data_IF_345701185488
#
_entry.id   IF_345701185488
#
_cell.length_a   1.000
_cell.length_b   1.000
_cell.length_c   1.000
_cell.angle_alpha   90.00
_cell.angle_beta   90.00
_cell.angle_gamma   90.00
#
_symmetry.space_group_name_H-M   'P 1'
#
loop_
_entity.id
_entity.type
_entity.pdbx_description
1 polymer ?
#
# COMPACT_ATOMS: atom_id res chain seq x y z
N UNK A 1 11.09 24.56 -19.84
CA UNK A 1 10.25 23.31 -19.68
C UNK A 1 9.82 23.46 -18.09
N UNK A 2 10.53 24.50 -17.42
CA UNK A 2 10.05 24.42 -15.48
C UNK A 2 8.58 25.28 -15.17
N UNK A 3 8.06 25.75 -16.65
CA UNK A 3 7.01 26.31 -16.00
C UNK A 3 5.54 26.12 -16.96
N UNK A 4 6.41 24.93 -17.06
CA UNK A 4 4.93 23.75 -18.16
C UNK A 4 3.42 23.48 -17.43
N UNK A 5 2.46 23.96 -17.37
CA UNK A 5 1.10 23.48 -16.64
C UNK A 5 0.19 22.29 -17.24
N UNK A 6 0.83 21.58 -18.33
CA UNK A 6 0.03 20.18 -18.40
C UNK A 6 1.03 19.33 -17.40
N UNK A 7 2.16 19.43 -16.49
CA UNK A 7 2.65 18.85 -15.34
C UNK A 7 1.41 19.55 -14.03
N UNK A 8 1.62 18.47 -12.99
CA UNK A 8 0.05 18.37 -12.47
C UNK A 8 1.16 19.24 -11.27
N UNK A 9 2.11 18.85 -10.73
CA UNK A 9 3.09 19.98 -9.46
C UNK A 9 3.41 21.13 -10.20
N UNK A 10 3.20 21.55 -11.52
CA UNK A 10 3.34 23.09 -12.26
C UNK A 10 2.03 23.76 -11.47
N UNK A 11 1.01 23.31 -11.90
CA UNK A 11 -0.65 23.52 -11.46
C UNK A 11 -0.70 23.78 -10.11
N UNK A 12 -0.21 22.80 -9.57
CA UNK A 12 -0.35 22.83 -7.98
C UNK A 12 0.66 23.81 -7.33
N UNK A 13 1.39 24.11 -7.61
CA UNK A 13 2.70 25.37 -7.02
C UNK A 13 2.27 26.76 -7.88
N UNK A 14 1.49 26.93 -8.98
CA UNK A 14 1.39 28.12 -9.57
C UNK A 14 0.05 28.40 -9.42
N UNK A 15 -0.77 27.43 -9.62
CA UNK A 15 -2.85 28.09 -9.62
C UNK A 15 -3.44 27.08 -7.57
N UNK A 16 -2.69 26.49 -7.22
CA UNK A 16 -3.24 26.06 -5.87
C UNK A 16 -2.20 26.62 -4.62
N UNK A 17 -1.69 26.94 -4.88
CA UNK A 17 -0.47 26.90 -3.49
C UNK A 17 -0.53 28.18 -3.00
N UNK A 18 -0.78 29.26 -3.97
CA UNK A 18 -1.35 30.28 -4.01
C UNK A 18 -2.60 30.94 -3.19
N UNK A 19 -3.68 30.04 -3.63
CA UNK A 19 -4.97 30.00 -2.84
C UNK A 19 -4.84 30.09 -2.18
N UNK A 20 -4.40 28.57 -1.61
CA UNK A 20 -4.28 27.74 -0.24
C UNK A 20 -3.90 28.82 0.82
N UNK A 21 -2.40 29.49 0.84
CA UNK A 21 -2.18 30.66 1.18
C UNK A 21 -2.29 31.85 2.03
N UNK A 22 -3.78 32.37 0.60
CA UNK A 22 -4.53 33.43 0.83
C UNK A 22 -5.69 33.40 1.58
N UNK A 23 -6.44 31.69 1.74
CA UNK A 23 -7.72 31.22 2.71
C UNK A 23 -7.15 30.79 3.48
N UNK A 24 -6.18 30.44 4.40
CA UNK A 24 -5.86 29.89 5.60
C UNK A 24 -4.41 30.29 5.97
N UNK A 25 -3.81 31.24 5.27
CA UNK A 25 -2.43 32.48 6.06
C UNK A 25 -1.44 32.05 5.58
N UNK A 26 -0.29 31.83 5.52
CA UNK A 26 1.45 32.23 4.99
C UNK A 26 1.51 31.10 5.94
N UNK A 27 2.77 30.31 5.19
CA UNK A 27 3.41 28.88 5.69
C UNK A 27 2.84 27.65 5.75
N UNK A 28 1.16 27.83 5.06
CA UNK A 28 0.80 26.42 4.76
C UNK A 28 1.40 25.83 3.81
N UNK A 29 2.49 25.97 2.69
CA UNK A 29 3.14 25.23 1.57
C UNK A 29 4.24 24.44 2.63
N UNK A 30 4.96 25.38 3.53
CA UNK A 30 6.44 24.97 4.55
C UNK A 30 5.82 23.71 5.58
N UNK A 31 4.40 24.11 6.19
CA UNK A 31 3.72 23.45 7.00
C UNK A 31 3.31 21.85 6.26
N UNK A 32 3.22 21.61 5.29
CA UNK A 32 2.35 20.39 4.26
C UNK A 32 3.85 19.83 4.14
N UNK A 33 4.56 20.79 3.29
CA UNK A 33 6.43 20.18 3.18
C UNK A 33 6.83 19.39 4.73
N UNK A 34 6.79 19.61 5.21
CA UNK A 34 7.20 18.94 6.78
C UNK A 34 6.54 18.15 7.50
N UNK A 35 5.28 18.37 7.19
CA UNK A 35 4.16 16.91 7.43
C UNK A 35 4.71 15.88 6.27
N UNK A 36 4.51 16.07 4.66
CA UNK A 36 5.42 15.57 4.28
C UNK A 36 6.50 14.53 4.12
N UNK A 37 7.12 15.52 4.74
CA UNK A 37 8.63 15.04 4.94
C UNK A 37 8.68 13.60 6.07
N UNK A 38 7.71 13.94 7.50
CA UNK A 38 7.51 12.93 8.49
C UNK A 38 6.98 11.78 8.07
N UNK A 39 5.70 12.22 7.14
CA UNK A 39 5.02 10.58 6.43
C UNK A 39 5.85 10.03 5.79
N UNK A 40 6.99 10.52 5.27
CA UNK A 40 8.11 9.87 4.39
C UNK A 40 9.01 8.91 5.35
N UNK A 41 9.65 9.28 6.37
CA UNK A 41 10.22 9.08 7.30
C UNK A 41 9.77 7.59 7.40
N UNK A 42 8.45 7.87 8.37
CA UNK A 42 7.71 7.10 8.79
C UNK A 42 7.08 5.85 8.11
N UNK A 43 7.04 6.14 6.47
CA UNK A 43 6.87 5.09 5.62
C UNK A 43 8.20 4.58 5.36
N UNK A 44 9.32 4.90 5.16
CA UNK A 44 10.43 3.92 5.24
C UNK A 44 10.73 2.99 5.98
N UNK A 45 10.88 3.24 7.33
CA UNK A 45 10.57 2.55 8.78
C UNK A 45 9.20 1.45 8.52
N UNK A 46 8.49 1.73 8.06
CA UNK A 46 7.47 1.02 8.10
C UNK A 46 7.18 -0.32 6.93
N UNK A 47 7.86 0.18 5.44
CA UNK A 47 8.41 -0.53 4.74
C UNK A 47 9.28 -0.95 5.11
N UNK A 48 10.42 -0.96 5.62
CA UNK A 48 11.47 -1.89 6.40
C UNK A 48 10.89 -3.15 7.43
N UNK A 49 9.54 -2.72 7.68
CA UNK A 49 9.28 -3.77 9.20
C UNK A 49 8.73 -4.48 8.25
N UNK A 50 7.71 -3.99 7.14
CA UNK A 50 6.93 -5.10 5.91
C UNK A 50 7.62 -5.80 5.68
N UNK A 51 8.91 -5.17 5.17
CA UNK A 51 9.95 -6.18 4.64
C UNK A 51 10.31 -7.87 5.14
N UNK A 52 10.51 -6.74 6.57
CA UNK A 52 11.09 -8.12 7.22
C UNK A 52 10.14 -8.78 7.67
N UNK A 53 8.76 -8.87 8.03
CA UNK A 53 7.71 -9.47 8.39
C UNK A 53 7.20 -10.59 7.08
N UNK A 54 7.53 -9.73 5.62
CA UNK A 54 7.09 -10.55 4.89
C UNK A 54 7.82 -11.81 4.02
N UNK A 55 9.21 -11.94 4.97
CA UNK A 55 10.60 -12.95 5.20
C UNK A 55 10.04 -13.76 6.04
N UNK A 56 9.40 -13.34 7.27
CA UNK A 56 9.17 -13.80 8.19
C UNK A 56 7.64 -15.09 7.80
N UNK A 57 7.13 -14.47 7.27
CA UNK A 57 5.64 -14.94 6.55
C UNK A 57 5.71 -15.83 5.57
N UNK A 58 6.22 -15.74 4.45
CA UNK A 58 6.27 -16.78 3.46
C UNK A 58 7.17 -17.87 3.75
N UNK A 59 6.58 -18.88 2.86
CA UNK A 59 6.64 -20.31 2.76
C UNK A 59 7.20 -20.91 1.67
N UNK A 60 7.89 -21.84 1.87
CA UNK A 60 8.81 -22.49 0.88
C UNK A 60 8.36 -22.59 -0.86
N UNK A 61 7.37 -22.53 -0.60
CA UNK A 61 6.29 -22.61 -2.12
C UNK A 61 5.89 -20.57 -3.14
N UNK A 62 6.38 -20.10 -1.98
CA UNK A 62 6.30 -18.42 -2.00
C UNK A 62 4.68 -17.50 -1.52
N UNK A 63 3.90 -18.24 -0.86
CA UNK A 63 2.94 -17.74 -0.43
C UNK A 63 3.25 -17.49 0.94
N UNK A 64 1.55 -17.12 1.66
CA UNK A 64 1.76 -16.56 2.72
C UNK A 64 0.83 -16.87 4.02
N UNK A 65 1.85 -17.58 5.12
CA UNK A 65 1.41 -18.09 6.13
C UNK A 65 0.21 -17.01 6.98
N UNK A 66 -1.34 -17.33 7.28
CA UNK A 66 -2.34 -16.55 7.71
C UNK A 66 -1.86 -16.44 9.48
N UNK A 67 -1.34 -17.42 9.87
CA UNK A 67 -0.66 -17.63 11.45
C UNK A 67 0.16 -16.53 11.52
N UNK A 68 1.14 -16.32 10.99
CA UNK A 68 2.07 -15.28 10.97
C UNK A 68 1.90 -14.23 10.40
N UNK A 69 1.33 -13.84 9.82
CA UNK A 69 0.33 -12.54 8.68
C UNK A 69 -0.76 -12.01 10.04
N UNK A 70 -1.41 -12.56 10.11
CA UNK A 70 -2.84 -11.93 11.12
C UNK A 70 -2.88 -11.33 12.38
N UNK A 71 -1.20 -11.70 12.97
CA UNK A 71 -1.46 -11.05 14.67
C UNK A 71 -0.63 -9.16 13.98
N UNK A 72 -0.16 -9.17 12.76
CA UNK A 72 0.80 -8.39 12.59
C UNK A 72 -0.68 -6.82 12.59
N UNK A 73 0.07 -5.88 13.04
CA UNK A 73 -0.78 -4.52 13.14
C UNK A 73 -0.97 -4.51 11.30
N UNK A 74 -2.59 -3.83 11.17
CA UNK A 74 -2.76 -3.24 10.14
C UNK A 74 -1.95 -2.92 8.97
N UNK A 75 -1.14 -1.72 9.82
CA UNK A 75 -0.18 -0.71 8.81
C UNK A 75 0.55 -1.67 8.32
N UNK A 76 1.27 -2.68 8.96
CA UNK A 76 2.61 -3.45 8.57
C UNK A 76 2.16 -5.24 7.63
N UNK A 77 0.84 -4.99 7.80
CA UNK A 77 0.03 -6.59 7.18
C UNK A 77 -0.45 -5.95 5.98
N UNK A 78 -1.41 -5.19 5.62
CA UNK A 78 -2.00 -4.27 4.24
C UNK A 78 0.07 -4.22 3.45
N UNK A 79 0.83 -3.93 3.64
CA UNK A 79 2.79 -3.53 3.20
C UNK A 79 2.58 -5.09 3.14
N UNK A 80 3.15 -5.91 4.09
CA UNK A 80 3.38 -7.16 3.09
C UNK A 80 2.39 -7.53 2.11
N UNK A 81 1.26 -7.75 2.11
CA UNK A 81 0.47 -8.08 1.21
C UNK A 81 0.78 -7.03 -0.38
N UNK A 82 0.64 -6.08 -0.06
CA UNK A 82 0.86 -4.68 -1.19
C UNK A 82 2.50 -5.69 -1.56
N UNK A 83 3.72 -5.87 -1.42
CA UNK A 83 4.82 -6.35 -1.74
C UNK A 83 4.88 -7.73 -1.89
N UNK A 84 4.25 -8.56 -1.39
CA UNK A 84 3.73 -10.11 -2.03
C UNK A 84 3.22 -9.41 -3.28
N UNK A 85 2.21 -9.11 -3.62
CA UNK A 85 1.44 -9.17 -5.00
C UNK A 85 2.34 -8.38 -5.68
N UNK A 86 2.94 -7.26 -5.52
CA UNK A 86 4.36 -6.71 -6.69
C UNK A 86 5.44 -7.51 -6.79
N UNK A 87 5.67 -8.23 -6.37
CA UNK A 87 6.82 -9.53 -6.73
C UNK A 87 5.89 -10.55 -7.13
N UNK A 88 4.79 -11.03 -7.44
CA UNK A 88 4.17 -12.00 -8.02
C UNK A 88 3.61 -10.97 -9.90
N UNK A 89 3.88 -9.77 -10.38
CA UNK A 89 3.61 -9.38 -11.20
C UNK A 89 2.44 -8.71 -11.23
N UNK A 90 1.94 -8.12 -9.98
CA UNK A 90 0.72 -7.08 -10.17
C UNK A 90 0.67 -5.96 -10.12
N UNK A 91 -0.17 -5.09 -10.96
CA UNK A 91 0.37 -3.78 -11.15
C UNK A 91 -1.07 -3.05 -10.86
N UNK A 92 -1.05 -1.06 -11.01
CA UNK A 92 -2.02 -0.88 -10.31
C UNK A 92 -3.07 -1.56 -9.77
N UNK A 93 -2.47 -2.09 -8.12
CA UNK A 93 -3.10 -2.25 -6.95
C UNK A 93 -3.64 -0.97 -6.51
N UNK A 94 -5.23 -1.06 -6.18
CA UNK A 94 -5.70 -0.09 -5.41
C UNK A 94 -5.63 -0.28 -4.01
N UNK A 95 -6.20 0.76 -2.86
CA UNK A 95 -6.32 0.27 -1.57
C UNK A 95 -7.57 -1.03 -1.43
N UNK A 96 -8.52 -0.61 -2.51
CA UNK A 96 -9.92 -2.35 -2.18
C UNK A 96 -8.88 -3.15 -2.69
N UNK A 97 -8.46 -3.66 -3.30
CA UNK A 97 -7.37 -5.06 -3.50
C UNK A 97 -7.17 -5.58 -2.42
N UNK A 98 -5.91 -4.18 -2.09
CA UNK A 98 -4.88 -4.57 -0.58
C UNK A 98 -6.04 -5.32 0.66
N UNK A 99 -7.46 -4.47 0.67
CA UNK A 99 -7.95 -5.10 1.65
C UNK A 99 -8.64 -5.71 1.71
N UNK A 100 -9.15 -6.27 0.15
CA UNK A 100 -10.20 -7.03 -0.23
C UNK A 100 -8.94 -8.58 0.49
N UNK A 101 -7.62 -8.72 0.05
CA UNK A 101 -6.83 -9.73 0.53
C UNK A 101 -7.01 -9.24 2.01
N UNK A 102 -6.69 -8.59 2.47
CA UNK A 102 -6.32 -8.54 3.96
C UNK A 102 -7.22 -8.81 4.54
N UNK A 103 -8.97 -9.02 4.00
CA UNK A 103 -10.22 -10.17 4.69
C UNK A 103 -9.94 -10.90 4.66
N UNK A 104 -9.42 -11.80 3.64
CA UNK A 104 -8.81 -13.35 3.25
C UNK A 104 -8.08 -13.86 4.53
N UNK A 105 -7.42 -12.77 5.32
CA UNK A 105 -6.57 -13.36 6.18
C UNK A 105 -7.12 -12.91 7.98
N UNK A 106 -7.98 -12.06 7.82
CA UNK A 106 -8.67 -11.55 8.99
C UNK A 106 -9.92 -11.99 9.54
N UNK A 107 -10.63 -12.39 8.24
CA UNK A 107 -11.99 -12.29 8.73
C UNK A 107 -12.82 -13.65 7.76
N UNK A 108 -11.71 -14.70 7.42
CA UNK A 108 -11.90 -15.95 6.87
C UNK A 108 -13.60 -16.72 7.41
N UNK A 109 -14.28 -16.45 6.52
CA UNK A 109 -15.58 -17.42 7.09
C UNK A 109 -16.24 -17.91 5.92
N UNK A 110 -15.20 -18.29 5.07
CA UNK A 110 -15.61 -19.27 3.43
C UNK A 110 -15.69 -18.46 2.37
N UNK A 111 -14.85 -16.81 2.16
CA UNK A 111 -14.98 -16.23 1.04
C UNK A 111 -14.39 -17.01 0.03
N UNK A 112 -14.92 -16.26 -1.10
CA UNK A 112 -14.33 -16.43 -2.18
C UNK A 112 -12.99 -15.43 -2.70
N UNK A 113 -12.16 -16.62 -3.48
CA UNK A 113 -10.85 -15.85 -4.36
C UNK A 113 -11.50 -14.60 -4.50
N UNK A 114 -10.24 -13.53 -4.13
CA UNK A 114 -10.40 -12.44 -4.62
C UNK A 114 -9.46 -12.10 -5.81
N UNK A 115 -10.16 -11.32 -7.18
CA UNK A 115 -9.48 -11.16 -8.08
C UNK A 115 -8.62 -9.52 -8.09
N UNK A 116 -7.20 -9.54 -7.91
CA UNK A 116 -6.84 -8.15 -8.07
C UNK A 116 -5.75 -8.51 -9.48
N UNK A 117 -5.16 -6.80 -10.23
CA UNK A 117 -4.92 -6.82 -11.60
C UNK A 117 -3.71 -8.12 -11.79
N UNK A 118 -3.89 -8.73 -12.67
CA UNK A 118 -2.97 -9.66 -13.29
C UNK A 118 -3.18 -11.21 -12.24
N UNK A 119 -3.67 -11.63 -11.14
CA UNK A 119 -3.78 -12.21 -10.23
C UNK A 119 -4.80 -12.69 -9.85
N UNK A 120 -5.05 -13.75 -9.02
CA UNK A 120 -6.12 -14.60 -8.66
C UNK A 120 -5.54 -14.71 -6.61
N UNK A 121 -6.41 -14.07 -6.21
CA UNK A 121 -5.34 -14.46 -4.36
C UNK A 121 -7.03 -15.38 -3.74
N UNK A 122 -6.12 -16.66 -3.18
CA UNK A 122 -6.72 -17.81 -2.31
C UNK A 122 -6.74 -17.63 -1.34
N UNK A 123 -7.44 -17.91 -0.05
CA UNK A 123 -7.14 -18.47 1.06
C UNK A 123 -7.26 -20.54 1.52
N UNK A 124 -6.06 -21.17 1.38
CA UNK A 124 -5.68 -22.14 1.70
C UNK A 124 -5.48 -22.87 2.81
N UNK A 125 -5.71 -23.78 3.32
CA UNK A 125 -4.51 -24.56 4.12
C UNK A 125 -4.05 -23.72 5.09
N UNK A 126 -5.05 -22.93 5.64
CA UNK A 126 -3.99 -21.75 6.41
C UNK A 126 -2.70 -20.45 5.95
N UNK A 127 -2.82 -20.53 4.42
CA UNK A 127 -1.96 -19.85 3.51
C UNK A 127 -2.83 -18.99 2.98
N UNK A 128 -2.57 -17.72 2.38
CA UNK A 128 -2.76 -17.28 1.08
C UNK A 128 -2.20 -17.38 0.30
N UNK A 129 -2.40 -17.64 -1.32
CA UNK A 129 -1.55 -18.29 -2.36
C UNK A 129 -2.28 -17.68 -3.58
N UNK A 130 -1.22 -17.20 -4.41
CA UNK A 130 -1.59 -16.46 -5.77
C UNK A 130 -1.78 -17.82 -7.08
N UNK A 131 -2.68 -17.32 -7.55
CA UNK A 131 -3.15 -18.23 -8.62
C UNK A 131 -2.90 -17.37 -10.17
N UNK A 132 -2.00 -17.64 -10.88
CA UNK A 132 -2.30 -16.50 -12.39
C UNK A 132 -3.04 -17.64 -13.18
N UNK A 133 -4.32 -16.89 -13.59
CA UNK A 133 -5.28 -17.35 -14.62
C UNK A 133 -4.81 -17.92 -15.58
#
# INVERSE_FOLDING_TARGET
>A
HNADSNYARVRVRADVLPVLERELGPGIAEALARTASQLAEDTEVLDELAHRALADCRTAQGNLTVDVLSPLPTAIRRRVILQWLLQSGSSGLSAAHIEAVDQLVIAWSGQRDVEVPNVRVARREGEITIDTP
#
